data_IF_785606565783
#
_entry.id   IF_785606565783
#
_cell.length_a   1.000
_cell.length_b   1.000
_cell.length_c   1.000
_cell.angle_alpha   90.00
_cell.angle_beta   90.00
_cell.angle_gamma   90.00
#
_symmetry.space_group_name_H-M   'P 1'
#
loop_
_entity.id
_entity.type
_entity.pdbx_description
1 polymer ?
#
# COMPACT_ATOMS: atom_id res chain seq x y z
N UNK A 1 11.08 14.78 -5.87
CA UNK A 1 9.57 14.86 -6.94
C UNK A 1 9.63 12.92 -6.58
N UNK A 2 8.82 13.01 -6.04
CA UNK A 2 7.68 11.61 -5.81
C UNK A 2 8.06 10.86 -7.19
N UNK A 3 7.80 9.74 -6.97
CA UNK A 3 8.29 8.56 -8.55
C UNK A 3 7.09 8.21 -8.62
N UNK A 4 5.66 8.49 -7.62
CA UNK A 4 4.71 8.11 -8.41
C UNK A 4 3.62 9.18 -7.72
N UNK A 5 2.29 9.80 -8.42
CA UNK A 5 1.18 10.44 -7.63
C UNK A 5 0.61 9.83 -6.63
N UNK A 6 0.42 8.58 -6.89
CA UNK A 6 -0.51 7.69 -5.89
C UNK A 6 0.35 6.23 -5.64
N UNK A 7 0.71 6.04 -4.18
CA UNK A 7 0.99 4.62 -4.41
C UNK A 7 0.00 4.27 -3.02
N UNK A 8 -0.06 3.19 -3.51
CA UNK A 8 -1.45 1.88 -3.00
C UNK A 8 -0.81 0.78 -2.04
N UNK A 9 -0.56 1.12 -0.80
CA UNK A 9 0.51 0.04 -0.12
C UNK A 9 -0.30 -0.91 0.66
N UNK A 10 0.03 -2.02 0.39
CA UNK A 10 -1.09 -3.37 1.38
C UNK A 10 -0.06 -4.04 2.44
N UNK A 11 -0.49 -4.51 3.39
CA UNK A 11 0.10 -5.76 3.89
C UNK A 11 -1.25 -6.66 4.21
N UNK A 12 -1.22 -7.68 3.85
CA UNK A 12 -1.92 -8.86 3.49
C UNK A 12 -1.69 -10.33 3.76
N UNK A 13 -2.06 -11.45 5.10
CA UNK A 13 -2.00 -12.25 4.65
C UNK A 13 -2.62 -13.96 4.32
N UNK A 14 -3.47 -13.26 4.17
CA UNK A 14 -4.25 -14.18 3.39
C UNK A 14 -5.16 -13.91 2.13
N UNK A 15 -5.13 -12.86 1.84
CA UNK A 15 -5.18 -12.14 0.84
C UNK A 15 -6.59 -11.13 0.67
N UNK A 16 -7.25 -10.75 1.67
CA UNK A 16 -8.02 -10.17 1.75
C UNK A 16 -8.14 -8.96 1.68
N UNK A 17 -7.00 -7.98 2.33
CA UNK A 17 -6.64 -6.51 2.06
C UNK A 17 -6.51 -6.36 0.83
N UNK A 18 -5.12 -7.69 0.41
CA UNK A 18 -5.17 -7.36 -1.06
C UNK A 18 -6.13 -7.02 -2.10
N UNK A 19 -7.08 -7.81 -2.13
CA UNK A 19 -8.45 -7.84 -2.98
C UNK A 19 -8.70 -6.50 -2.90
N UNK A 20 -9.03 -5.67 -1.75
CA UNK A 20 -9.30 -4.24 -1.24
C UNK A 20 -8.65 -3.39 -1.69
N UNK A 21 -7.02 -3.59 -1.60
CA UNK A 21 -6.19 -2.60 -2.08
C UNK A 21 -6.01 -2.66 -3.89
N UNK A 22 -6.24 -3.47 -4.75
CA UNK A 22 -6.50 -4.24 -6.30
C UNK A 22 -7.29 -3.38 -6.76
N UNK A 23 -8.75 -3.07 -6.04
CA UNK A 23 -10.33 -2.44 -6.01
C UNK A 23 -9.90 -0.98 -6.13
N UNK A 24 -9.05 -0.87 -4.93
CA UNK A 24 -8.61 0.90 -4.49
C UNK A 24 -7.66 1.57 -5.74
N UNK A 25 -6.86 0.55 -5.75
CA UNK A 25 -5.82 0.75 -7.09
C UNK A 25 -6.68 0.50 -8.22
N UNK A 26 -7.29 0.20 -8.99
CA UNK A 26 -8.13 0.20 -10.17
C UNK A 26 -8.90 1.40 -10.34
N UNK A 27 -9.83 1.77 -9.16
CA UNK A 27 -10.80 3.06 -8.87
C UNK A 27 -10.17 3.87 -9.06
N UNK A 28 -8.77 4.13 -9.11
CA UNK A 28 -7.69 5.78 -9.34
C UNK A 28 -7.42 5.50 -10.60
N UNK A 29 -7.84 6.72 -11.31
CA UNK A 29 -8.28 7.03 -12.76
C UNK A 29 -6.94 8.09 -12.99
N UNK A 30 -6.10 7.43 -12.70
CA UNK A 30 -4.67 7.95 -12.86
C UNK A 30 -3.49 6.87 -13.20
N UNK A 31 -2.73 7.53 -14.87
CA UNK A 31 -1.24 6.16 -14.87
C UNK A 31 0.15 6.53 -13.88
N UNK A 32 -0.04 7.37 -12.96
CA UNK A 32 1.17 8.48 -11.62
C UNK A 32 0.30 6.91 -10.47
N UNK A 33 0.32 6.06 -11.03
CA UNK A 33 0.09 5.23 -9.44
C UNK A 33 0.87 3.79 -9.93
N UNK A 34 0.81 3.45 -8.44
CA UNK A 34 1.66 1.88 -8.15
C UNK A 34 0.84 1.15 -6.91
N UNK A 35 1.01 -0.31 -7.24
CA UNK A 35 0.52 -1.20 -6.04
C UNK A 35 1.49 -2.15 -5.93
N UNK A 36 1.91 -1.93 -4.04
CA UNK A 36 2.90 -2.19 -3.63
C UNK A 36 2.30 -3.53 -2.42
N UNK A 37 2.77 -4.70 -2.29
CA UNK A 37 2.73 -4.92 -1.27
C UNK A 37 4.56 -4.51 -0.26
N UNK A 38 3.79 -4.33 0.97
CA UNK A 38 4.87 -4.04 2.03
C UNK A 38 5.99 -4.43 2.16
N UNK A 39 5.57 -6.21 2.17
CA UNK A 39 7.30 -7.18 2.39
C UNK A 39 7.70 -7.08 0.94
N UNK A 40 7.08 -6.17 0.20
CA UNK A 40 8.10 -6.18 -1.13
C UNK A 40 8.86 -5.01 -1.23
N UNK A 41 8.19 -4.09 -0.53
CA UNK A 41 8.89 -2.72 -0.26
C UNK A 41 10.21 -2.39 0.36
N UNK A 42 11.26 -2.10 -0.58
CA UNK A 42 12.50 -1.48 -0.58
C UNK A 42 13.05 -0.37 -0.39
N UNK A 43 12.24 0.87 -0.49
CA UNK A 43 12.13 2.53 0.12
C UNK A 43 12.67 3.32 -1.40
N UNK A 44 12.51 2.52 -2.35
CA UNK A 44 12.56 3.19 -3.97
C UNK A 44 11.21 3.80 -4.56
N UNK A 45 9.89 3.24 -4.06
CA UNK A 45 8.98 3.39 -4.71
C UNK A 45 8.27 4.96 -3.70
N UNK A 46 7.86 6.07 -3.79
CA UNK A 46 7.50 6.99 -3.22
C UNK A 46 6.05 7.67 -3.74
N UNK A 47 5.61 8.38 -2.71
CA UNK A 47 3.66 9.07 -3.71
C UNK A 47 3.81 9.92 -3.33
N UNK A 48 3.47 10.87 -3.57
CA UNK A 48 2.55 11.88 -2.96
C UNK A 48 0.84 12.06 -2.32
N UNK A 49 0.64 10.34 -2.98
CA UNK A 49 -0.84 10.20 -1.81
C UNK A 49 -0.31 9.27 -1.95
N UNK A 50 -1.01 8.70 -0.40
CA UNK A 50 -0.66 7.36 0.02
C UNK A 50 -1.91 6.35 0.40
N UNK A 51 -2.05 5.42 -0.03
CA UNK A 51 -3.04 4.24 0.12
C UNK A 51 -2.86 2.98 1.05
N UNK A 52 -2.88 3.05 2.22
CA UNK A 52 -2.47 2.10 3.23
C UNK A 52 -3.04 1.58 3.48
N UNK A 53 -2.75 0.10 2.91
CA UNK A 53 -4.10 -1.32 3.98
C UNK A 53 -3.41 -1.57 4.54
N UNK A 54 -4.24 -2.43 5.45
CA UNK A 54 -3.39 -3.82 6.49
C UNK A 54 -4.75 -4.25 7.39
N UNK A 55 -4.94 -5.71 7.48
CA UNK A 55 -5.41 -6.01 8.47
C UNK A 55 -4.95 -6.26 9.75
N UNK A 56 -5.90 -5.85 10.56
CA UNK A 56 -6.04 -5.82 12.53
C UNK A 56 -5.26 -7.01 12.76
N UNK A 57 -3.57 -6.81 13.06
CA UNK A 57 -3.02 -8.06 13.58
C UNK A 57 -2.98 -7.41 15.39
N UNK A 58 -3.74 -8.20 16.35
CA UNK A 58 -3.61 -7.88 18.03
C UNK A 58 -3.71 -6.47 18.07
N UNK A 59 -5.23 -5.64 17.12
CA UNK A 59 -5.37 -4.80 17.40
C UNK A 59 -4.61 -3.29 16.92
N UNK A 60 -3.92 -3.63 15.61
CA UNK A 60 -2.33 -3.11 15.56
C UNK A 60 -2.56 -3.13 14.46
N UNK A 61 -1.36 -2.55 13.88
CA UNK A 61 -0.85 -2.49 12.54
C UNK A 61 0.20 -3.67 12.42
N UNK A 62 0.70 -4.26 11.30
CA UNK A 62 2.05 -5.31 11.37
C UNK A 62 3.49 -4.35 11.11
N UNK A 63 4.72 -4.56 11.82
CA UNK A 63 5.34 -3.66 12.21
C UNK A 63 6.00 -3.28 10.66
N UNK A 64 6.19 -3.77 9.48
CA UNK A 64 6.64 -3.43 8.33
C UNK A 64 5.82 -2.22 7.74
N UNK A 65 4.34 -2.25 8.31
CA UNK A 65 3.47 -0.92 8.12
C UNK A 65 3.71 0.00 8.97
N UNK A 66 4.00 0.05 10.03
CA UNK A 66 4.55 0.91 11.04
C UNK A 66 6.15 1.28 10.69
N UNK A 67 7.10 0.68 10.31
CA UNK A 67 8.11 1.80 9.99
C UNK A 67 7.67 2.10 8.34
N UNK A 68 7.14 2.01 7.71
CA UNK A 68 6.67 3.14 6.74
C UNK A 68 5.78 4.19 7.33
N UNK A 69 5.46 4.48 8.22
CA UNK A 69 4.73 5.88 9.05
C UNK A 69 5.04 6.59 9.61
#
# INVERSE_FOLDING_TARGET
MSKHKYLVVYASETGNTERVAKEIYSAIHSEEKELLQIRNWNGQSDGDIYFIGFWVNHSSCSIEIMDLL
#
